data_IF_233417753530
#
_entry.id   IF_233417753530
#
_cell.length_a   1.000
_cell.length_b   1.000
_cell.length_c   1.000
_cell.angle_alpha   90.00
_cell.angle_beta   90.00
_cell.angle_gamma   90.00
#
_symmetry.space_group_name_H-M   'P 1'
#
loop_
_entity.id
_entity.type
_entity.pdbx_description
1 polymer ?
#
# COMPACT_ATOMS: atom_id res chain seq x y z
N UNK A 1 28.16 10.70 50.51
CA UNK A 1 28.64 10.05 49.21
C UNK A 1 27.28 9.34 48.31
N UNK A 2 26.24 9.02 48.90
CA UNK A 2 24.89 9.18 48.20
C UNK A 2 24.32 10.06 47.40
N UNK A 3 25.16 11.60 47.88
CA UNK A 3 24.17 12.61 47.18
C UNK A 3 24.93 12.97 45.96
N UNK A 4 26.36 12.49 46.12
CA UNK A 4 27.34 12.22 44.89
C UNK A 4 26.67 11.54 43.61
N UNK A 5 26.05 10.21 44.11
CA UNK A 5 25.63 8.99 42.97
C UNK A 5 24.35 9.16 42.31
N UNK A 6 23.53 9.92 43.49
CA UNK A 6 21.50 10.53 42.91
C UNK A 6 22.01 11.46 41.62
N UNK A 7 23.09 12.60 42.04
CA UNK A 7 23.48 13.37 41.40
C UNK A 7 24.13 12.74 39.82
N UNK A 8 25.27 11.89 39.57
CA UNK A 8 25.22 11.26 38.74
C UNK A 8 24.37 10.62 37.79
N UNK A 9 23.74 9.93 38.63
CA UNK A 9 22.64 9.16 38.16
C UNK A 9 21.58 9.77 37.20
N UNK A 10 21.53 11.13 37.78
CA UNK A 10 20.59 11.92 37.12
C UNK A 10 20.94 12.59 36.11
N UNK A 11 22.14 13.10 35.96
CA UNK A 11 23.01 13.30 34.64
C UNK A 11 22.95 12.09 33.52
N UNK A 12 23.30 11.36 33.92
CA UNK A 12 23.36 9.87 33.29
C UNK A 12 22.00 9.61 32.70
N UNK A 13 21.28 10.13 33.38
CA UNK A 13 19.72 10.02 32.59
C UNK A 13 19.15 11.04 32.21
N UNK A 14 19.55 12.16 32.14
CA UNK A 14 19.53 13.51 31.23
C UNK A 14 20.07 13.04 29.85
N UNK A 15 21.34 12.68 29.95
CA UNK A 15 22.12 12.25 28.89
C UNK A 15 21.44 11.42 28.07
N UNK A 16 21.32 10.22 28.71
CA UNK A 16 20.57 9.00 27.96
C UNK A 16 19.07 9.58 27.45
N UNK A 17 18.00 10.27 28.39
CA UNK A 17 16.74 10.70 27.57
C UNK A 17 16.60 11.41 26.19
N UNK A 18 18.20 12.56 26.47
CA UNK A 18 18.05 13.88 25.11
C UNK A 18 18.76 12.84 23.96
N UNK A 19 19.61 11.74 23.94
CA UNK A 19 19.90 11.24 22.70
C UNK A 19 19.05 10.15 22.36
N UNK A 20 17.84 9.77 23.28
CA UNK A 20 16.34 8.65 22.79
C UNK A 20 16.04 9.77 22.11
N UNK A 21 15.62 10.90 22.85
CA UNK A 21 14.88 12.18 22.12
C UNK A 21 14.94 12.22 20.97
N UNK A 22 16.80 12.26 20.08
CA UNK A 22 17.08 12.73 18.86
C UNK A 22 16.32 11.44 18.03
N UNK A 23 16.96 10.60 18.46
CA UNK A 23 17.29 9.14 17.79
C UNK A 23 15.79 9.05 17.37
N UNK A 24 14.22 9.27 18.00
CA UNK A 24 13.17 8.47 18.26
C UNK A 24 12.51 9.98 17.25
N UNK A 25 13.24 11.04 17.05
CA UNK A 25 12.42 11.78 15.92
C UNK A 25 12.60 11.62 14.60
N UNK A 26 14.08 10.68 14.61
CA UNK A 26 14.59 10.77 13.06
C UNK A 26 13.79 9.30 12.47
N UNK A 27 13.43 7.93 13.71
CA UNK A 27 12.27 7.17 13.33
C UNK A 27 10.84 7.74 13.11
N UNK A 28 10.35 8.80 13.43
CA UNK A 28 9.53 9.06 13.17
C UNK A 28 8.99 9.96 11.60
N UNK A 29 10.45 10.67 11.41
CA UNK A 29 10.68 11.21 10.05
C UNK A 29 10.25 10.22 9.17
N UNK A 30 11.09 9.33 9.30
CA UNK A 30 11.60 7.90 8.40
C UNK A 30 10.25 6.92 8.06
N UNK A 31 9.10 6.95 9.37
CA UNK A 31 8.03 6.27 9.37
C UNK A 31 7.04 7.27 8.46
N UNK A 32 6.76 8.44 8.79
CA UNK A 32 6.43 9.27 7.79
C UNK A 32 6.52 9.39 6.28
N UNK A 33 7.81 9.38 6.02
CA UNK A 33 8.28 8.92 4.58
C UNK A 33 7.47 7.46 3.98
N UNK A 34 8.01 6.70 4.84
CA UNK A 34 7.00 5.16 4.18
C UNK A 34 6.02 5.46 4.01
N UNK A 35 5.55 5.48 5.35
CA UNK A 35 3.64 5.97 5.02
C UNK A 35 2.95 6.47 4.27
N UNK A 36 3.28 7.62 3.66
CA UNK A 36 3.36 8.82 2.93
C UNK A 36 3.77 7.78 1.24
N UNK A 37 5.34 6.90 1.22
CA UNK A 37 5.02 6.38 -0.24
C UNK A 37 4.22 5.40 -0.40
N UNK A 38 3.85 4.39 0.93
CA UNK A 38 3.07 3.35 1.23
C UNK A 38 1.33 3.44 0.41
N UNK A 39 1.05 4.80 0.73
CA UNK A 39 -0.42 5.50 0.44
C UNK A 39 -0.24 5.59 -0.77
N UNK A 40 0.85 6.09 -1.19
CA UNK A 40 1.08 6.02 -3.25
C UNK A 40 0.48 5.31 -4.04
N UNK A 41 1.17 3.96 -3.34
CA UNK A 41 1.12 2.70 -3.75
C UNK A 41 -0.12 2.15 -3.87
N UNK A 42 -0.55 2.22 -2.51
CA UNK A 42 -1.94 1.91 -2.36
C UNK A 42 -2.93 2.45 -3.69
N UNK A 43 -2.66 3.97 -4.03
CA UNK A 43 -3.49 4.70 -4.37
C UNK A 43 -3.05 4.39 -6.08
N UNK A 44 -2.20 3.90 -6.60
CA UNK A 44 -1.25 3.13 -7.85
C UNK A 44 -2.28 1.71 -7.79
N UNK A 45 -2.04 1.09 -7.03
CA UNK A 45 -2.37 -0.55 -6.82
C UNK A 45 -4.22 -0.11 -7.03
N UNK A 46 -5.01 0.71 -6.30
CA UNK A 46 -6.25 0.94 -6.36
C UNK A 46 -6.39 1.51 -7.77
N UNK A 47 -6.00 1.87 -8.66
CA UNK A 47 -6.11 2.39 -9.67
C UNK A 47 -5.71 1.32 -11.10
N UNK A 48 -4.87 1.02 -10.72
CA UNK A 48 -4.46 0.06 -12.07
C UNK A 48 -5.79 -0.62 -12.42
N UNK A 49 -5.03 -0.93 -13.91
CA UNK A 49 -6.28 -1.29 -14.65
C UNK A 49 -6.46 -2.70 -14.67
N UNK A 50 -5.27 -3.44 -14.47
CA UNK A 50 -5.12 -4.97 -15.15
C UNK A 50 -4.32 -5.51 -13.50
N UNK A 51 -4.82 -6.98 -12.89
CA UNK A 51 -4.35 -7.02 -11.76
C UNK A 51 -3.75 -8.44 -11.70
N UNK A 52 -4.98 -9.38 -12.65
CA UNK A 52 -4.31 -10.38 -13.20
C UNK A 52 -4.54 -10.39 -14.96
N UNK A 53 -3.35 -10.67 -15.61
CA UNK A 53 -3.82 -10.76 -16.39
C UNK A 53 -3.20 -12.17 -17.77
N UNK A 54 -3.67 -12.66 -18.57
CA UNK A 54 -3.38 -13.41 -19.10
C UNK A 54 -2.71 -12.89 -20.45
N UNK A 55 -1.62 -14.15 -21.14
CA UNK A 55 -1.26 -13.64 -22.08
C UNK A 55 -1.83 -13.45 -23.68
N UNK A 56 -1.06 -12.88 -24.38
CA UNK A 56 -1.61 -13.29 -25.78
C UNK A 56 -2.01 -14.21 -26.61
N UNK A 57 -0.76 -15.35 -25.95
CA UNK A 57 -0.87 -17.10 -27.05
C UNK A 57 -2.15 -17.41 -25.75
N UNK A 58 -2.98 -17.33 -25.09
CA UNK A 58 -4.07 -17.86 -24.93
C UNK A 58 -5.59 -17.71 -25.79
N UNK A 59 -5.73 -18.92 -25.82
CA UNK A 59 -7.02 -19.06 -27.08
C UNK A 59 -8.18 -18.10 -26.91
N UNK A 60 -8.26 -17.39 -25.50
CA UNK A 60 -9.30 -16.18 -25.12
C UNK A 60 -8.57 -15.57 -24.34
N UNK A 61 -7.62 -14.67 -24.84
CA UNK A 61 -6.99 -13.51 -23.67
C UNK A 61 -8.19 -12.71 -22.57
N UNK A 62 -7.85 -12.23 -21.91
CA UNK A 62 -8.23 -11.51 -20.68
C UNK A 62 -7.46 -10.49 -19.74
N UNK A 63 -8.00 -9.88 -19.06
CA UNK A 63 -7.36 -9.16 -17.92
C UNK A 63 -8.79 -9.03 -16.98
N UNK A 64 -8.43 -8.98 -16.22
CA UNK A 64 -9.10 -8.56 -14.27
C UNK A 64 -8.51 -7.80 -14.20
N UNK A 65 -9.22 -6.40 -13.48
CA UNK A 65 -8.74 -5.63 -12.49
C UNK A 65 -9.39 -5.48 -11.58
N UNK A 66 -9.53 -4.71 -10.54
CA UNK A 66 -10.05 -4.87 -9.12
C UNK A 66 -11.52 -4.56 -9.41
N UNK A 67 -12.19 -3.54 -9.89
CA UNK A 67 -13.59 -3.17 -10.46
C UNK A 67 -13.81 -3.50 -11.88
N UNK A 68 -12.93 -4.45 -12.83
CA UNK A 68 -13.38 -4.65 -14.36
C UNK A 68 -12.84 -5.64 -14.92
N UNK A 69 -13.33 -6.30 -14.97
CA UNK A 69 -12.73 -7.47 -15.99
C UNK A 69 -13.05 -7.27 -17.96
N UNK A 70 -12.14 -7.60 -18.52
CA UNK A 70 -12.30 -7.38 -20.03
C UNK A 70 -11.74 -8.72 -20.73
N UNK A 71 -12.19 -9.13 -21.63
CA UNK A 71 -12.21 -10.50 -22.27
C UNK A 71 -12.52 -10.61 -23.71
N UNK A 72 -11.44 -11.29 -24.61
CA UNK A 72 -11.87 -11.36 -26.12
C UNK A 72 -12.83 -11.69 -26.14
N UNK A 73 -13.85 -12.14 -27.45
CA UNK A 73 -14.80 -12.45 -27.66
C UNK A 73 -14.58 -13.44 -28.72
N UNK A 74 -13.20 -13.44 -29.25
CA UNK A 74 -12.61 -14.34 -30.42
C UNK A 74 -11.70 -13.76 -30.65
N UNK A 75 -10.59 -15.11 -30.97
CA UNK A 75 -9.19 -14.67 -31.00
C UNK A 75 -8.95 -13.67 -32.15
N UNK A 76 -8.29 -12.55 -31.90
CA UNK A 76 -7.85 -11.73 -32.49
C UNK A 76 -8.96 -10.80 -32.65
N UNK A 77 -9.75 -10.19 -31.62
CA UNK A 77 -10.88 -9.32 -31.68
C UNK A 77 -11.03 -8.28 -30.16
N UNK A 78 -11.23 -7.49 -30.52
CA UNK A 78 -11.36 -6.45 -29.87
C UNK A 78 -11.70 -6.55 -27.90
N UNK A 79 -11.44 -6.02 -26.92
CA UNK A 79 -11.42 -6.78 -25.70
C UNK A 79 -13.10 -5.87 -25.22
N UNK A 80 -13.80 -6.40 -24.71
CA UNK A 80 -15.03 -6.11 -24.08
C UNK A 80 -14.98 -6.27 -22.78
N UNK A 81 -14.97 -4.98 -22.11
CA UNK A 81 -14.38 -4.58 -20.91
C UNK A 81 -15.86 -4.09 -20.17
N UNK A 82 -16.10 -5.04 -18.39
CA UNK A 82 -17.58 -4.87 -18.29
C UNK A 82 -16.98 -4.79 -16.64
N UNK A 83 -17.70 -3.59 -15.72
CA UNK A 83 -17.91 -3.17 -14.68
C UNK A 83 -16.89 -1.87 -14.34
N UNK A 84 -17.02 -1.16 -13.40
CA UNK A 84 -16.54 0.13 -12.96
C UNK A 84 -16.69 0.27 -11.83
N UNK A 85 -16.14 1.60 -11.13
CA UNK A 85 -15.43 1.88 -9.65
C UNK A 85 -16.59 2.32 -8.74
N UNK A 86 -17.68 2.62 -10.14
CA UNK A 86 -18.71 3.85 -9.54
C UNK A 86 -19.74 3.15 -9.53
N UNK A 87 -20.21 1.92 -10.06
CA UNK A 87 -21.76 0.93 -10.07
C UNK A 87 -21.27 -0.30 -9.53
N UNK A 88 -21.44 -0.36 -8.34
CA UNK A 88 -21.42 -1.18 -7.38
C UNK A 88 -21.94 -2.36 -7.88
N UNK A 89 -23.40 -2.80 -8.61
CA UNK A 89 -24.12 -3.38 -8.62
C UNK A 89 -23.90 -4.09 -9.95
N UNK A 90 -22.39 -3.77 -10.55
CA UNK A 90 -21.57 -4.12 -12.28
C UNK A 90 -20.76 -5.19 -11.78
N UNK A 91 -20.82 -5.69 -10.53
CA UNK A 91 -19.89 -6.36 -9.89
C UNK A 91 -20.18 -7.91 -9.74
N UNK A 92 -19.37 -8.60 -10.35
CA UNK A 92 -19.91 -10.09 -10.44
C UNK A 92 -20.54 -11.14 -9.02
N UNK A 93 -19.75 -10.81 -7.89
CA UNK A 93 -19.64 -11.86 -7.02
C UNK A 93 -20.61 -10.59 -5.57
N UNK A 94 -21.20 -11.54 -4.59
CA UNK A 94 -21.44 -11.12 -3.27
C UNK A 94 -20.20 -10.35 -2.40
N UNK A 95 -19.24 -10.68 -2.52
CA UNK A 95 -17.84 -11.48 -1.59
C UNK A 95 -17.09 -9.75 -2.22
N UNK A 96 -17.07 -9.06 -3.08
CA UNK A 96 -16.03 -7.99 -3.69
C UNK A 96 -17.40 -6.89 -3.59
N UNK A 97 -18.82 -7.17 -3.45
CA UNK A 97 -19.89 -5.76 -2.87
C UNK A 97 -20.14 -6.36 -1.69
#
# INVERSE_FOLDING_TARGET
MEYRETEYNTDLTKVHHTNYVRNSRAIVVLWAIFTCIFFILNVVVWIQPQWIGDTGDSAVAGFFGLYKYCVETSVGSDFICNGDFISWESILNSYFK
#
